data_IF_053307941036
#
_entry.id   IF_053307941036
#
_cell.length_a   1.000
_cell.length_b   1.000
_cell.length_c   1.000
_cell.angle_alpha   90.00
_cell.angle_beta   90.00
_cell.angle_gamma   90.00
#
_symmetry.space_group_name_H-M   'P 1'
#
loop_
_entity.id
_entity.type
_entity.pdbx_description
1 polymer ?
#
# COMPACT_ATOMS: atom_id res chain seq x y z
N UNK A 1 -12.14 0.44 2.79
CA UNK A 1 -11.30 0.28 1.89
C UNK A 1 -10.69 -1.15 2.08
N UNK A 2 -9.67 -1.81 0.94
CA UNK A 2 -9.26 -2.59 1.09
C UNK A 2 -8.44 -2.77 1.68
N UNK A 3 -7.86 -3.58 2.57
CA UNK A 3 -6.22 -3.50 2.94
C UNK A 3 -5.49 -4.48 2.72
N UNK A 4 -4.20 -4.11 2.07
CA UNK A 4 -3.05 -5.05 1.65
C UNK A 4 -2.25 -5.48 2.65
N UNK A 5 -2.23 -7.19 1.77
CA UNK A 5 -1.91 -8.09 3.16
C UNK A 5 -0.39 -7.62 3.26
N UNK A 6 0.23 -7.56 4.70
CA UNK A 6 1.26 -6.91 4.95
C UNK A 6 2.69 -7.91 3.93
N UNK A 7 2.84 -8.77 3.81
CA UNK A 7 3.50 -10.02 2.43
C UNK A 7 4.30 -9.31 1.80
N UNK A 8 2.90 -8.32 0.92
CA UNK A 8 3.43 -7.35 0.31
C UNK A 8 4.20 -6.37 -0.19
N UNK A 9 4.58 -5.83 1.21
CA UNK A 9 5.34 -5.02 1.10
C UNK A 9 6.76 -5.29 0.72
N UNK A 10 6.95 -6.00 -0.22
CA UNK A 10 8.34 -6.06 -1.02
C UNK A 10 8.21 -5.61 -2.33
N UNK A 11 6.94 -6.27 -2.35
CA UNK A 11 5.97 -5.95 -3.66
C UNK A 11 6.05 -4.67 -4.02
N UNK A 12 5.55 -3.99 -3.20
CA UNK A 12 4.97 -2.48 -3.19
C UNK A 12 6.64 -1.19 -3.43
N UNK A 13 8.17 -1.69 -2.33
CA UNK A 13 9.06 -1.28 -2.80
C UNK A 13 9.79 -1.63 -4.30
N UNK A 14 9.10 -3.17 -5.12
CA UNK A 14 9.68 -3.09 -6.71
C UNK A 14 8.46 -2.06 -7.37
N UNK A 15 7.37 -1.99 -7.22
CA UNK A 15 6.41 -1.54 -7.96
C UNK A 15 6.91 0.13 -7.58
N UNK A 16 7.80 0.83 -6.78
CA UNK A 16 7.75 2.24 -6.48
C UNK A 16 9.33 2.46 -7.32
N UNK A 17 10.04 1.38 -7.00
CA UNK A 17 11.44 1.28 -8.08
C UNK A 17 11.37 1.38 -9.38
N UNK A 18 9.96 0.70 -10.37
CA UNK A 18 9.67 0.69 -11.49
C UNK A 18 8.95 1.73 -12.19
N UNK A 19 8.20 2.72 -11.00
CA UNK A 19 7.14 3.86 -11.45
C UNK A 19 8.44 4.87 -11.46
N UNK A 20 9.61 4.94 -10.65
CA UNK A 20 10.55 5.61 -10.16
C UNK A 20 11.59 6.03 -11.51
N UNK A 21 11.91 4.50 -12.56
CA UNK A 21 12.56 4.42 -13.48
C UNK A 21 12.23 5.09 -14.44
N UNK A 22 10.19 4.72 -14.62
CA UNK A 22 9.26 5.63 -15.57
C UNK A 22 9.32 6.87 -15.53
N UNK A 23 9.65 7.16 -14.56
CA UNK A 23 9.23 8.83 -14.01
C UNK A 23 10.67 9.24 -14.97
N UNK A 24 11.73 9.14 -14.65
CA UNK A 24 13.09 9.29 -14.94
C UNK A 24 13.33 9.68 -17.01
N UNK A 25 12.30 8.53 -16.82
CA UNK A 25 12.16 8.19 -18.67
C UNK A 25 11.55 9.40 -19.09
N UNK A 26 10.21 9.82 -18.49
CA UNK A 26 9.18 10.45 -18.78
C UNK A 26 9.88 12.07 -18.92
N UNK A 27 10.54 12.45 -18.10
CA UNK A 27 11.38 13.27 -17.44
C UNK A 27 12.55 13.56 -19.06
N UNK A 28 12.96 12.33 -19.21
CA UNK A 28 14.01 12.52 -20.24
C UNK A 28 13.44 12.88 -22.00
N UNK A 29 12.13 12.58 -22.02
CA UNK A 29 10.85 12.24 -23.08
C UNK A 29 10.42 13.56 -23.10
N UNK A 30 10.34 14.57 -21.97
CA UNK A 30 9.47 15.51 -22.08
C UNK A 30 8.05 15.44 -21.65
N UNK A 31 7.76 14.26 -21.58
CA UNK A 31 6.12 13.35 -21.46
C UNK A 31 5.58 14.02 -20.17
N UNK A 32 5.16 15.10 -20.01
CA UNK A 32 4.82 15.80 -18.85
C UNK A 32 3.18 15.57 -18.27
N UNK A 33 2.68 14.59 -19.44
CA UNK A 33 1.51 14.31 -18.81
C UNK A 33 1.78 12.78 -17.97
N UNK A 34 2.30 11.98 -18.41
CA UNK A 34 2.83 11.01 -17.88
C UNK A 34 4.16 10.96 -16.67
N UNK A 35 4.62 11.96 -16.20
CA UNK A 35 5.41 12.34 -14.92
C UNK A 35 4.14 12.45 -14.17
N UNK A 36 2.80 13.62 -14.68
CA UNK A 36 2.40 14.09 -13.66
C UNK A 36 1.21 12.58 -12.96
N UNK A 37 0.94 12.36 -13.78
CA UNK A 37 0.37 10.91 -13.62
C UNK A 37 1.17 9.60 -13.24
N UNK A 38 2.64 9.58 -13.37
CA UNK A 38 3.20 8.46 -12.19
C UNK A 38 3.95 9.30 -10.69
N UNK A 39 3.21 10.92 -11.32
CA UNK A 39 3.93 11.30 -9.53
C UNK A 39 2.37 10.96 -8.40
N UNK A 40 1.34 11.40 -9.52
CA UNK A 40 0.29 10.90 -8.69
C UNK A 40 -0.17 9.52 -8.01
N UNK A 41 0.46 8.16 -9.04
CA UNK A 41 0.71 7.32 -8.51
C UNK A 41 1.11 6.51 -7.28
N UNK A 42 2.73 7.08 -7.53
CA UNK A 42 3.53 6.91 -6.41
C UNK A 42 3.17 7.73 -5.08
N UNK A 43 2.43 8.35 -5.20
CA UNK A 43 1.73 9.23 -3.86
C UNK A 43 1.24 8.22 -3.22
N UNK A 44 0.07 7.67 -4.17
CA UNK A 44 -1.10 6.63 -3.98
C UNK A 44 -0.13 5.45 -3.37
N UNK A 45 0.64 5.29 -4.11
CA UNK A 45 1.91 3.53 -3.69
C UNK A 45 2.09 4.01 -2.11
N UNK A 46 2.76 5.05 -1.91
CA UNK A 46 3.14 5.62 -0.53
C UNK A 46 2.46 5.36 0.53
N UNK A 47 1.11 6.08 0.12
CA UNK A 47 0.14 6.36 0.83
C UNK A 47 0.18 4.69 1.62
N UNK A 48 -0.44 3.74 0.46
CA UNK A 48 -0.77 2.42 0.53
C UNK A 48 0.33 1.18 1.41
N UNK A 49 1.35 1.75 0.90
CA UNK A 49 2.88 1.39 2.05
C UNK A 49 2.85 1.60 3.23
N UNK A 50 2.91 2.53 3.99
CA UNK A 50 2.73 3.35 5.07
C UNK A 50 1.38 2.34 5.89
N UNK A 51 0.15 2.58 5.35
CA UNK A 51 -0.86 1.67 5.58
C UNK A 51 -0.61 0.27 6.03
N UNK A 52 0.03 -0.09 5.25
CA UNK A 52 0.40 -1.33 5.06
C UNK A 52 0.93 -1.74 6.25
N UNK A 53 2.34 -0.92 6.20
CA UNK A 53 3.13 -1.13 7.54
C UNK A 53 2.32 -0.82 8.67
N UNK A 54 1.26 0.10 8.85
CA UNK A 54 0.83 0.59 10.08
C UNK A 54 -0.20 -1.04 10.02
N UNK A 55 -0.42 -0.92 9.25
CA UNK A 55 -1.33 -3.01 9.95
C UNK A 55 -0.72 -3.76 9.98
N UNK A 56 0.65 -4.10 9.47
CA UNK A 56 1.68 -5.01 9.70
C UNK A 56 2.17 -4.96 11.16
N UNK A 57 2.21 -4.11 11.87
CA UNK A 57 2.66 -3.75 13.09
C UNK A 57 1.98 -4.01 14.49
N UNK A 58 0.48 -3.70 13.78
CA UNK A 58 -1.06 -4.23 14.70
C UNK A 58 -0.83 -5.70 15.14
N UNK A 59 -0.68 -6.62 15.97
CA UNK A 59 -0.78 -8.12 15.65
C UNK A 59 -2.30 -7.75 16.09
N UNK A 60 -3.03 -9.19 15.35
CA UNK A 60 -4.22 -9.49 15.42
C UNK A 60 -4.52 -9.93 16.99
N UNK A 61 -5.41 -8.93 17.71
CA UNK A 61 -5.59 -8.83 18.42
C UNK A 61 -7.26 -10.37 18.91
N UNK A 62 -6.89 -10.79 19.65
CA UNK A 62 -8.02 -11.98 20.00
C UNK A 62 -9.12 -11.39 19.91
N UNK A 63 -10.32 -10.71 19.75
CA UNK A 63 -11.47 -10.16 20.82
C UNK A 63 -12.00 -11.29 21.06
N UNK A 64 -11.70 -12.64 21.84
CA UNK A 64 -12.47 -13.53 22.18
C UNK A 64 -14.16 -13.65 21.29
N UNK A 65 -14.91 -14.78 21.14
CA UNK A 65 -15.78 -14.99 20.55
C UNK A 65 -16.74 -14.80 21.85
N UNK A 66 -17.95 -13.99 22.23
CA UNK A 66 -18.62 -13.55 23.37
C UNK A 66 -19.67 -15.33 23.59
N UNK A 67 -19.64 -15.96 24.28
CA UNK A 67 -20.04 -16.85 24.58
C UNK A 67 -21.64 -16.69 24.90
N UNK A 68 -22.87 -16.85 24.36
CA UNK A 68 -23.93 -16.03 25.00
C UNK A 68 -24.13 -17.14 25.86
N UNK A 69 -24.39 -17.34 27.37
CA UNK A 69 -25.20 -18.24 28.33
C UNK A 69 -26.57 -17.86 28.28
N UNK A 70 -26.90 -19.04 27.24
CA UNK A 70 -28.58 -19.49 28.18
C UNK A 70 -28.40 -19.85 29.18
N UNK A 71 -28.95 -19.29 30.38
CA UNK A 71 -29.45 -19.69 31.45
C UNK A 71 -30.76 -20.54 31.22
N UNK A 72 -31.07 -21.98 31.01
CA UNK A 72 -32.65 -22.26 31.12
C UNK A 72 -33.58 -22.22 32.71
#
# INVERSE_FOLDING_TARGET
MLAINPKMLPRLDEIEDDLLARRARAEREAWLGEVDGIDLTLTYLRQKREETKRLARVAPVDLGIPTITTSG
#
